data_IF_633625842319
#
_entry.id   IF_633625842319
#
_cell.length_a   1.000
_cell.length_b   1.000
_cell.length_c   1.000
_cell.angle_alpha   90.00
_cell.angle_beta   90.00
_cell.angle_gamma   90.00
#
_symmetry.space_group_name_H-M   'P 1'
#
loop_
_entity.id
_entity.type
_entity.pdbx_description
1 polymer ?
#
# COMPACT_ATOMS: atom_id res chain seq x y z
N UNK A 1 -7.63 1.18 -8.42
CA UNK A 1 -7.73 1.36 -7.54
C UNK A 1 -8.02 2.91 -7.30
N UNK A 2 -8.03 3.72 -6.22
CA UNK A 2 -8.20 5.19 -6.72
C UNK A 2 -7.97 5.81 -5.13
N UNK A 3 -6.91 7.05 -5.10
CA UNK A 3 -6.55 7.35 -3.72
C UNK A 3 -5.50 8.77 -3.72
N UNK A 4 -5.28 9.26 -2.84
CA UNK A 4 -4.26 10.50 -3.03
C UNK A 4 -2.56 9.79 -3.08
N UNK A 5 -1.88 10.56 -4.00
CA UNK A 5 -0.75 10.19 -3.80
C UNK A 5 0.05 11.12 -3.41
N UNK A 6 1.50 10.71 -2.94
CA UNK A 6 2.26 11.98 -2.65
C UNK A 6 3.99 10.86 -2.43
N UNK A 7 4.67 11.59 -3.15
CA UNK A 7 6.55 11.03 -3.31
C UNK A 7 7.05 11.22 -1.80
N UNK A 8 7.67 10.11 -1.51
CA UNK A 8 8.77 10.12 -0.20
C UNK A 8 9.95 9.72 -0.44
N UNK A 9 10.87 10.02 0.41
CA UNK A 9 12.00 9.46 0.60
C UNK A 9 12.52 9.04 2.17
N UNK A 10 13.42 8.44 2.62
CA UNK A 10 14.04 8.20 3.90
C UNK A 10 13.67 9.34 4.86
N UNK A 11 13.99 10.40 3.99
CA UNK A 11 14.09 11.45 4.96
C UNK A 11 12.55 12.05 5.34
N UNK A 12 11.55 11.77 4.45
CA UNK A 12 10.09 12.64 4.25
C UNK A 12 8.90 11.19 4.95
N UNK A 13 9.25 9.96 5.47
CA UNK A 13 8.59 8.90 5.46
C UNK A 13 7.64 9.33 6.74
N UNK A 14 8.26 10.37 7.74
CA UNK A 14 7.45 10.74 9.20
C UNK A 14 6.23 11.52 8.22
N UNK A 15 5.87 12.20 7.07
CA UNK A 15 5.12 12.55 6.91
C UNK A 15 3.66 12.00 6.18
N UNK A 16 3.91 10.82 6.30
CA UNK A 16 2.97 9.62 5.96
C UNK A 16 1.45 9.21 6.67
N UNK A 17 1.59 9.54 7.73
CA UNK A 17 0.46 9.56 8.88
C UNK A 17 -0.67 10.93 8.49
N UNK A 18 -0.16 12.27 7.41
CA UNK A 18 -0.77 13.04 7.46
C UNK A 18 -1.12 12.93 6.23
N UNK A 19 -0.86 12.05 5.31
CA UNK A 19 -1.84 11.39 4.21
C UNK A 19 -2.72 10.86 4.38
N UNK A 20 -2.52 9.51 5.35
CA UNK A 20 -3.53 9.12 5.78
C UNK A 20 -4.97 9.84 6.25
N UNK A 21 -4.77 11.38 7.38
CA UNK A 21 -5.80 11.80 7.89
C UNK A 21 -6.39 12.47 6.88
N UNK A 22 -5.52 13.27 5.74
CA UNK A 22 -6.31 13.68 4.84
C UNK A 22 -7.21 12.67 4.05
N UNK A 23 -6.62 11.49 3.34
CA UNK A 23 -7.47 10.18 2.67
C UNK A 23 -8.71 9.75 3.69
N UNK A 24 -8.69 9.46 4.76
CA UNK A 24 -9.77 9.55 5.89
C UNK A 24 -10.97 10.92 6.03
N UNK A 25 -10.18 11.97 5.81
CA UNK A 25 -11.26 12.99 5.51
C UNK A 25 -12.49 12.86 4.49
N UNK A 26 -11.78 12.43 3.20
CA UNK A 26 -12.06 12.27 2.04
C UNK A 26 -13.30 10.96 1.82
N UNK A 27 -12.37 9.97 2.26
CA UNK A 27 -13.05 8.47 1.59
C UNK A 27 -14.40 8.15 1.85
N UNK A 28 -14.97 8.90 2.69
CA UNK A 28 -16.83 8.81 3.02
C UNK A 28 -17.45 9.95 1.35
N UNK A 29 -16.79 9.97 0.89
CA UNK A 29 -17.70 11.26 -0.52
C UNK A 29 -17.35 9.96 -1.72
N UNK A 30 -16.50 9.01 -1.19
CA UNK A 30 -16.35 8.08 -2.70
C UNK A 30 -17.35 6.90 -2.74
N UNK A 31 -18.02 7.23 -3.87
CA UNK A 31 -19.83 6.75 -3.71
C UNK A 31 -18.94 5.01 -4.60
N UNK A 32 -18.20 4.75 -5.62
CA UNK A 32 -17.74 3.73 -6.13
C UNK A 32 -16.86 2.57 -5.66
N UNK A 33 -16.61 3.33 -4.14
CA UNK A 33 -15.80 2.06 -3.15
C UNK A 33 -16.65 0.94 -3.19
N UNK A 34 -15.61 -0.54 -3.25
CA UNK A 34 -15.67 -1.98 -3.28
C UNK A 34 -14.91 -1.87 -1.99
N UNK A 35 -15.83 -2.91 -1.30
CA UNK A 35 -15.15 -3.32 0.00
C UNK A 35 -15.37 -2.67 1.26
N UNK A 36 -14.47 -2.95 2.44
CA UNK A 36 -14.30 -2.07 3.58
C UNK A 36 -12.22 -2.19 3.50
N UNK A 37 -11.66 -2.57 3.03
CA UNK A 37 -10.13 -2.20 3.20
C UNK A 37 -9.63 -1.25 2.86
N UNK A 38 -9.22 -0.80 3.08
CA UNK A 38 -7.89 0.71 3.08
C UNK A 38 -6.70 0.42 2.28
N UNK A 39 -5.80 0.59 1.47
CA UNK A 39 -5.00 0.12 1.15
C UNK A 39 -3.36 1.51 1.44
N UNK A 40 -2.55 0.83 1.50
CA UNK A 40 -1.24 1.42 0.71
C UNK A 40 -0.48 1.16 -0.14
N UNK A 41 0.21 1.89 -0.91
CA UNK A 41 0.39 0.91 -2.38
C UNK A 41 1.60 1.87 -2.46
N UNK A 42 2.74 1.08 -2.64
CA UNK A 42 4.32 1.37 -2.43
C UNK A 42 4.40 1.34 -3.96
N UNK A 43 4.60 2.45 -4.84
CA UNK A 43 4.72 2.44 -6.61
C UNK A 43 6.31 3.32 -6.68
N UNK A 44 6.73 2.58 -7.74
CA UNK A 44 8.05 3.51 -8.75
C UNK A 44 9.06 3.26 -7.06
N UNK A 45 9.03 2.18 -6.69
CA UNK A 45 10.68 1.97 -5.45
C UNK A 45 11.82 1.82 -6.01
N UNK A 46 12.42 2.86 -6.61
CA UNK A 46 13.98 2.86 -6.71
C UNK A 46 14.89 1.90 -5.79
N UNK A 47 15.45 1.43 -6.91
CA UNK A 47 16.96 0.17 -5.88
C UNK A 47 18.05 1.14 -5.44
N UNK A 48 17.98 2.26 -5.66
CA UNK A 48 18.96 3.19 -5.26
C UNK A 48 18.51 3.69 -4.07
N UNK A 49 16.85 3.59 -3.32
CA UNK A 49 16.60 4.25 -2.13
C UNK A 49 16.15 5.69 -2.29
N UNK A 50 16.07 6.11 -3.92
CA UNK A 50 15.99 7.67 -3.99
C UNK A 50 14.13 8.12 -3.64
N UNK A 51 13.50 7.24 -2.76
CA UNK A 51 12.33 7.27 -2.65
C UNK A 51 11.36 6.50 -3.72
N UNK A 52 10.34 6.88 -3.46
CA UNK A 52 9.09 5.85 -3.97
C UNK A 52 7.39 6.42 -3.65
N UNK A 53 6.65 6.61 -4.73
CA UNK A 53 5.47 7.13 -4.72
C UNK A 53 4.33 6.21 -3.73
N UNK A 54 3.35 7.03 -3.10
CA UNK A 54 2.73 6.50 -1.66
C UNK A 54 1.20 6.92 -1.94
N UNK A 55 0.41 5.81 -2.20
CA UNK A 55 -1.03 5.57 -2.45
C UNK A 55 -1.57 5.52 -1.23
N UNK A 56 -2.68 6.52 -0.43
CA UNK A 56 -3.62 5.73 0.33
C UNK A 56 -5.07 5.66 -0.42
N UNK A 57 -5.20 4.69 -0.95
CA UNK A 57 -6.73 4.38 -1.47
C UNK A 57 -7.25 3.18 -1.10
N UNK A 58 -8.16 3.31 -2.05
CA UNK A 58 -9.59 1.84 -1.95
C UNK A 58 -9.83 1.24 -3.31
N UNK A 59 -10.16 0.01 -2.91
CA UNK A 59 -10.67 -0.37 -4.21
C UNK A 59 -11.99 0.38 -5.32
N UNK A 60 -12.16 0.87 -5.94
CA UNK A 60 -13.61 1.33 -6.79
C UNK A 60 -13.67 0.87 -7.79
N UNK A 61 -15.55 0.43 -8.38
CA UNK A 61 -15.45 0.12 -9.56
C UNK A 61 -15.39 0.75 -10.61
N UNK A 62 -15.22 1.81 -10.44
CA UNK A 62 -14.97 3.22 -11.82
C UNK A 62 -13.78 4.18 -11.13
N UNK A 63 -13.68 5.02 -11.95
CA UNK A 63 -12.24 6.06 -11.84
C UNK A 63 -13.52 7.32 -11.92
N UNK A 64 -14.85 7.45 -11.72
CA UNK A 64 -15.66 8.65 -12.33
C UNK A 64 -16.01 9.43 -10.77
N UNK A 65 -16.47 10.61 -10.81
CA UNK A 65 -16.70 11.31 -9.56
C UNK A 65 -15.75 11.18 -8.53
N UNK A 66 -14.49 11.18 -8.65
CA UNK A 66 -13.38 11.08 -7.47
C UNK A 66 -13.22 12.52 -6.94
N UNK A 67 -13.11 12.37 -5.81
CA UNK A 67 -12.26 13.88 -4.66
C UNK A 67 -11.10 14.21 -5.98
N UNK A 68 -11.22 15.65 -5.83
CA UNK A 68 -10.16 16.50 -6.49
C UNK A 68 -8.80 15.59 -6.25
N UNK A 69 -7.22 15.66 -6.72
CA UNK A 69 -6.09 15.29 -6.77
C UNK A 69 -6.43 13.58 -6.28
N UNK A 70 -7.16 13.29 -6.52
CA UNK A 70 -6.80 11.85 -6.21
C UNK A 70 -6.88 11.06 -7.44
N UNK A 71 -5.66 10.15 -7.71
CA UNK A 71 -5.71 9.42 -8.87
C UNK A 71 -6.12 8.11 -9.31
N UNK A 72 -6.00 7.62 -10.18
CA UNK A 72 -6.82 5.92 -9.82
C UNK A 72 -4.78 4.74 -10.52
N UNK A 73 -5.36 4.01 -9.81
CA UNK A 73 -4.20 2.61 -9.95
C UNK A 73 -4.22 1.95 -10.20
N UNK A 74 -4.15 1.50 -11.40
CA UNK A 74 -4.59 0.00 -11.88
C UNK A 74 -3.58 -1.31 -11.57
N UNK A 75 -4.48 -1.99 -10.25
CA UNK A 75 -3.22 -3.10 -10.14
C UNK A 75 -3.71 -4.29 -11.12
N UNK A 76 -2.94 -5.39 -11.92
CA UNK A 76 -3.39 -6.03 -12.62
C UNK A 76 -3.25 -7.09 -11.79
N UNK A 77 -3.98 -8.40 -12.54
CA UNK A 77 -4.24 -9.78 -11.95
C UNK A 77 -2.77 -10.86 -11.94
N UNK A 78 -2.27 -10.76 -10.53
CA UNK A 78 -0.82 -11.48 -10.59
C UNK A 78 -0.41 -12.42 -9.33
N UNK A 79 0.14 -13.21 -8.89
CA UNK A 79 0.83 -14.14 -7.89
C UNK A 79 0.96 -13.12 -6.40
N UNK A 80 0.95 -13.01 -5.35
CA UNK A 80 1.07 -12.16 -4.24
C UNK A 80 1.76 -13.20 -3.06
N UNK A 81 2.62 -13.05 -2.51
CA UNK A 81 2.84 -13.78 -1.17
C UNK A 81 2.44 -12.75 -0.28
N UNK A 82 1.61 -13.43 0.72
CA UNK A 82 0.65 -12.43 1.46
C UNK A 82 1.06 -12.48 3.15
N UNK A 83 1.78 -11.58 4.11
CA UNK A 83 1.93 -11.67 4.98
C UNK A 83 1.24 -11.37 6.06
N UNK A 84 0.98 -11.76 6.91
CA UNK A 84 0.31 -10.90 7.71
C UNK A 84 0.68 -10.21 9.01
N UNK A 85 0.07 -9.44 9.48
CA UNK A 85 1.09 -8.44 10.92
C UNK A 85 -0.08 -8.45 11.71
N UNK A 86 0.49 -8.96 13.15
CA UNK A 86 0.22 -8.76 13.95
C UNK A 86 0.12 -7.57 14.78
N UNK A 87 1.35 -7.17 14.77
CA UNK A 87 1.86 -6.05 15.53
C UNK A 87 1.23 -4.24 15.25
N UNK A 88 1.68 -3.57 16.07
CA UNK A 88 1.36 -2.35 15.67
C UNK A 88 2.04 -1.81 14.29
N UNK A 89 1.17 -0.90 13.79
CA UNK A 89 1.24 -0.50 12.25
C UNK A 89 2.69 0.19 11.84
N UNK A 90 3.35 0.86 13.23
CA UNK A 90 5.08 1.41 12.76
C UNK A 90 5.74 0.69 12.49
N UNK A 91 5.64 -1.17 12.93
CA UNK A 91 6.86 -2.08 12.40
C UNK A 91 6.60 -2.17 11.33
N UNK A 92 5.43 -1.82 10.58
CA UNK A 92 5.64 -2.84 9.21
C UNK A 92 6.72 -2.55 7.99
N UNK A 93 7.60 -0.89 8.69
CA UNK A 93 8.94 -1.09 7.66
C UNK A 93 9.90 -1.87 7.79
N UNK A 94 9.79 -2.68 8.91
CA UNK A 94 10.86 -3.10 9.49
C UNK A 94 10.04 -4.90 9.03
N UNK A 95 9.42 -5.16 8.88
CA UNK A 95 8.86 -6.21 8.43
C UNK A 95 8.60 -6.62 6.60
N UNK A 96 8.60 -5.20 6.52
CA UNK A 96 8.62 -5.46 4.58
C UNK A 96 10.45 -5.71 4.44
N UNK A 97 11.25 -4.59 5.29
CA UNK A 97 12.83 -4.67 5.38
C UNK A 97 13.29 -6.71 5.16
N UNK A 98 12.42 -7.22 6.40
CA UNK A 98 12.73 -8.98 6.57
C UNK A 98 11.97 -9.49 5.27
N UNK A 99 11.39 -9.48 4.77
CA UNK A 99 10.51 -9.90 4.02
C UNK A 99 11.53 -9.87 2.67
N UNK A 100 11.93 -8.75 2.08
CA UNK A 100 13.05 -8.78 0.81
C UNK A 100 14.19 -9.03 1.38
N UNK A 101 14.86 -8.69 2.50
CA UNK A 101 15.80 -9.07 3.04
C UNK A 101 16.15 -10.62 3.58
N UNK A 102 15.44 -11.04 4.20
CA UNK A 102 16.24 -12.62 4.67
C UNK A 102 14.23 -13.60 3.95
N UNK A 103 13.43 -13.18 4.21
CA UNK A 103 12.31 -14.93 3.19
C UNK A 103 12.32 -14.62 1.78
N UNK A 104 12.80 -13.29 1.09
CA UNK A 104 12.88 -13.30 -0.30
C UNK A 104 14.06 -14.42 -0.56
N UNK A 105 15.09 -14.11 -0.29
CA UNK A 105 15.98 -15.01 -0.44
C UNK A 105 15.79 -16.31 -0.30
N UNK A 106 15.68 -16.83 0.95
CA UNK A 106 15.42 -18.39 1.20
C UNK A 106 14.31 -18.79 0.96
N UNK A 107 13.44 -18.13 0.32
CA UNK A 107 12.05 -18.53 -0.49
C UNK A 107 11.90 -19.63 -1.56
N UNK A 108 12.58 -19.33 -2.26
CA UNK A 108 13.16 -19.78 -3.82
C UNK A 108 11.95 -18.68 -4.62
N UNK A 109 11.60 -17.64 -4.38
CA UNK A 109 10.25 -16.63 -5.02
C UNK A 109 11.39 -15.82 -5.37
N UNK A 110 11.19 -15.33 -6.63
CA UNK A 110 11.57 -14.15 -7.57
C UNK A 110 10.05 -13.44 -7.48
N UNK A 111 11.01 -11.99 -6.85
CA UNK A 111 9.95 -10.55 -7.30
C UNK A 111 9.86 -10.32 -8.05
N UNK A 112 8.04 -10.52 -8.46
CA UNK A 112 7.35 -9.46 -9.91
C UNK A 112 8.40 -8.32 -10.08
N UNK A 113 8.31 -8.20 -11.69
CA UNK A 113 9.09 -7.09 -11.90
C UNK A 113 7.34 -5.66 -11.91
N UNK A 114 6.79 -5.21 -11.44
CA UNK A 114 5.71 -4.49 -12.12
C UNK A 114 6.04 -3.48 -13.16
N UNK A 115 5.10 -3.05 -13.97
CA UNK A 115 5.46 -1.76 -14.66
C UNK A 115 5.21 -0.41 -14.18
N UNK A 116 5.78 -0.06 -14.97
CA UNK A 116 5.91 1.71 -13.89
C UNK A 116 4.40 1.55 -13.51
N UNK A 117 3.86 2.56 -12.73
CA UNK A 117 2.65 2.91 -12.13
C UNK A 117 2.27 1.74 -11.21
N UNK A 118 2.94 1.25 -11.24
CA UNK A 118 2.29 -0.43 -10.59
C UNK A 118 2.99 -0.49 -9.38
N UNK A 119 1.91 -1.11 -8.25
CA UNK A 119 2.58 -1.07 -6.95
C UNK A 119 3.73 -2.63 -6.98
N UNK A 120 4.91 -2.16 -5.83
CA UNK A 120 5.88 -2.64 -5.91
C UNK A 120 5.33 -3.60 -4.18
N UNK A 121 4.75 -3.18 -3.75
CA UNK A 121 4.24 -3.31 -2.56
C UNK A 121 2.81 -3.12 -1.80
N UNK A 122 2.00 -3.56 -1.36
CA UNK A 122 0.58 -3.32 -1.11
C UNK A 122 0.63 -3.80 0.56
N UNK A 123 -0.16 -2.51 1.11
CA UNK A 123 -0.33 -2.54 2.49
C UNK A 123 -1.96 -2.37 2.59
N UNK A 124 -2.26 -3.65 2.94
CA UNK A 124 -3.81 -3.82 3.32
C UNK A 124 -4.32 -3.67 4.55
N UNK A 125 -5.34 -2.67 4.76
CA UNK A 125 -5.81 -2.13 6.28
C UNK A 125 -7.45 -2.89 6.23
N UNK A 126 -7.54 -4.16 7.06
CA UNK A 126 -8.68 -4.68 6.85
C UNK A 126 -10.09 -4.04 7.94
N UNK A 127 -11.19 -4.32 7.87
CA UNK A 127 -12.35 -4.10 8.12
C UNK A 127 -11.47 -3.60 10.19
N UNK A 128 -11.33 -5.12 10.66
CA UNK A 128 -10.48 -4.75 11.93
C UNK A 128 -9.54 -4.58 12.27
N UNK A 129 -9.06 -3.22 11.49
CA UNK A 129 -7.59 -2.36 12.03
C UNK A 129 -8.34 -1.19 12.63
N UNK A 130 -7.63 -1.03 13.82
CA UNK A 130 -8.00 0.03 14.65
C UNK A 130 -7.27 1.32 14.63
N UNK A 131 -7.76 2.36 14.08
CA UNK A 131 -6.57 3.16 13.85
C UNK A 131 -5.84 3.92 15.47
N UNK A 132 -6.85 3.87 16.27
CA UNK A 132 -6.74 4.28 17.47
C UNK A 132 -4.73 3.31 18.33
N UNK A 133 -5.29 2.38 18.51
CA UNK A 133 -4.06 1.40 18.65
C UNK A 133 -2.91 1.23 17.62
N UNK A 134 -3.73 0.97 16.38
CA UNK A 134 -2.36 1.20 14.80
C UNK A 134 -2.33 -0.56 14.81
N UNK A 135 -2.98 -1.72 15.22
CA UNK A 135 -3.28 -2.68 15.31
C UNK A 135 -4.50 -3.48 14.66
N UNK A 136 -4.37 -4.72 14.04
CA UNK A 136 -5.32 -5.68 13.67
C UNK A 136 -5.49 -5.85 12.45
N UNK A 137 -5.91 -7.16 11.90
CA UNK A 137 -6.30 -6.88 10.23
C UNK A 137 -5.22 -6.21 9.46
N UNK A 138 -3.82 -6.15 9.32
CA UNK A 138 -2.82 -5.66 8.48
C UNK A 138 -2.38 -6.81 7.80
N UNK A 139 -1.93 -6.92 6.61
CA UNK A 139 -1.53 -7.64 5.34
C UNK A 139 -0.53 -6.82 4.80
N UNK A 140 0.73 -7.41 4.29
CA UNK A 140 1.66 -6.89 3.57
C UNK A 140 1.81 -8.04 2.47
N UNK A 141 1.31 -7.21 0.74
CA UNK A 141 1.32 -8.27 -0.39
C UNK A 141 2.47 -7.87 -1.22
N UNK A 142 3.62 -8.98 -1.44
CA UNK A 142 4.49 -8.94 -1.99
C UNK A 142 4.15 -9.16 -3.74
N UNK A 143 4.29 -8.92 -4.49
CA UNK A 143 4.08 -9.73 -6.11
C UNK A 143 5.42 -10.21 -6.32
N UNK A 144 5.14 -11.40 -6.40
CA UNK A 144 6.21 -12.13 -6.95
C UNK A 144 5.54 -13.26 -8.20
N UNK A 145 6.44 -13.66 -8.90
CA UNK A 145 6.62 -14.40 -10.15
C UNK A 145 5.94 -16.37 -9.80
N UNK A 146 4.49 -15.93 -10.43
CA UNK A 146 4.17 -17.60 -10.21
C UNK A 146 4.93 -18.71 -10.58
#
# INVERSE_FOLDING_TARGET
MAGLQARYTCETLDDIPKQWERFISQVGKVSSRIGEADYGLCIDMSAGGNGFDYVTGVQVSDLANLPAEWVGVRIPAQTYAVFSHSGHVSTLRHIARAIAEEWLPQSGREPAQPSRGEPNLIERYGRQFDPNTGTGDIELWLPIKA
#
